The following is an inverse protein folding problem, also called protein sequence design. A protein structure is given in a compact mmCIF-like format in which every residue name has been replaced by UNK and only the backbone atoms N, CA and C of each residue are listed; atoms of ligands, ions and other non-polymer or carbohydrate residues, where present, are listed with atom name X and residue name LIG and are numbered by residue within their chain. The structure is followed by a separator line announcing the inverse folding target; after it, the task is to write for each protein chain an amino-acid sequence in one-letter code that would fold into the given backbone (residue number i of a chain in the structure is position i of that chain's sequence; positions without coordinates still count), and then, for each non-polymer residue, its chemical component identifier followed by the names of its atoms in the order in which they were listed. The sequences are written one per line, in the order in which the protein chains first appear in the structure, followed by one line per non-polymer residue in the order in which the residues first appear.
data_IF_780856764137
#
_entry.id   IF_780856764137
#
_cell.length_a   1.000
_cell.length_b   1.000
_cell.length_c   1.000
_cell.angle_alpha   90.00
_cell.angle_beta   90.00
_cell.angle_gamma   90.00
#
_symmetry.space_group_name_H-M   'P 1'
#
loop_
_entity.id
_entity.type
_entity.pdbx_description
1 polymer ?
#
# COMPACT_ATOMS: atom_id res chain seq x y z
N UNK A 1 -24.57 37.96 57.57
CA UNK A 1 -23.36 37.75 57.94
C UNK A 1 -22.91 35.89 57.64
N UNK A 2 -22.71 35.45 56.64
CA UNK A 2 -22.10 33.76 56.30
C UNK A 2 -21.03 33.42 56.35
N UNK A 3 -20.96 32.72 57.39
CA UNK A 3 -19.68 32.09 57.91
C UNK A 3 -19.32 31.12 56.35
N UNK A 4 -18.03 31.47 55.52
CA UNK A 4 -18.05 29.97 54.68
C UNK A 4 -16.65 29.19 55.14
N UNK A 5 -16.82 27.78 55.36
CA UNK A 5 -16.33 26.61 55.82
C UNK A 5 -15.74 26.20 54.48
N UNK A 6 -14.03 26.82 54.78
CA UNK A 6 -12.94 25.45 54.01
C UNK A 6 -12.90 24.17 53.86
N UNK A 7 -13.33 23.45 53.01
CA UNK A 7 -12.58 22.08 53.12
C UNK A 7 -11.47 21.82 52.41
N UNK A 8 -10.40 20.96 53.15
CA UNK A 8 -8.95 20.93 52.86
C UNK A 8 -8.98 19.88 52.88
N UNK A 9 -8.96 19.12 51.33
CA UNK A 9 -9.04 17.36 51.20
C UNK A 9 -7.15 17.03 50.79
N UNK A 10 -6.78 16.42 51.52
CA UNK A 10 -5.48 15.74 51.32
C UNK A 10 -5.71 14.47 51.06
N UNK A 11 -5.20 14.39 49.64
CA UNK A 11 -5.17 12.91 48.90
C UNK A 11 -3.46 12.40 48.92
N UNK A 12 -3.58 11.09 49.55
CA UNK A 12 -2.80 10.85 49.65
C UNK A 12 -1.73 9.65 48.49
N UNK A 13 -0.98 9.90 47.86
CA UNK A 13 -0.02 8.97 46.84
C UNK A 13 0.42 7.40 47.53
N UNK A 14 -0.37 6.52 46.62
CA UNK A 14 0.31 5.17 46.80
C UNK A 14 0.97 4.84 45.66
N UNK A 15 2.31 4.19 45.81
CA UNK A 15 2.91 3.74 44.57
C UNK A 15 2.54 2.41 45.00
N UNK A 16 2.77 1.92 43.59
CA UNK A 16 3.07 0.56 43.46
C UNK A 16 3.92 0.33 41.98
N UNK A 17 5.53 -0.80 42.63
CA UNK A 17 5.96 -0.76 42.06
C UNK A 17 5.88 -2.34 41.43
N UNK A 18 6.00 -2.41 39.96
CA UNK A 18 5.38 -3.49 39.16
C UNK A 18 6.28 -4.60 38.59
N UNK A 19 7.57 -5.10 38.97
CA UNK A 19 8.46 -5.63 38.19
C UNK A 19 7.79 -6.77 37.49
N UNK A 20 8.32 -6.35 36.28
CA UNK A 20 8.28 -7.79 35.34
C UNK A 20 9.19 -8.49 34.85
N UNK A 21 9.33 -10.07 34.99
CA UNK A 21 10.53 -11.03 34.53
C UNK A 21 10.57 -10.75 33.48
N UNK A 22 11.38 -10.70 32.78
CA UNK A 22 11.85 -11.66 31.04
C UNK A 22 11.45 -13.04 31.08
N UNK A 23 10.79 -13.51 30.45
CA UNK A 23 10.39 -15.14 29.94
C UNK A 23 11.10 -15.29 28.51
N UNK A 24 11.77 -16.46 28.17
CA UNK A 24 12.96 -16.54 27.37
C UNK A 24 11.95 -17.37 26.43
N UNK A 25 11.86 -17.35 25.03
CA UNK A 25 11.59 -18.34 24.14
C UNK A 25 12.12 -18.68 22.77
N UNK A 26 13.10 -19.02 22.67
CA UNK A 26 13.31 -20.64 21.66
C UNK A 26 13.22 -19.87 20.53
N UNK A 27 14.54 -19.95 19.46
CA UNK A 27 14.75 -20.41 18.06
C UNK A 27 14.39 -21.67 17.36
N UNK A 28 13.59 -21.51 16.33
CA UNK A 28 13.67 -22.17 14.89
C UNK A 28 14.01 -21.65 13.79
N UNK A 29 15.11 -22.07 13.24
CA UNK A 29 15.64 -21.80 12.10
C UNK A 29 14.95 -22.39 10.88
N UNK A 30 15.29 -21.20 10.02
CA UNK A 30 14.29 -22.01 8.39
C UNK A 30 15.57 -21.74 7.73
N UNK A 31 15.05 -22.68 6.31
CA UNK A 31 15.98 -23.40 5.22
C UNK A 31 16.27 -22.27 4.28
N UNK A 32 17.51 -22.91 3.81
CA UNK A 32 18.08 -21.83 2.63
C UNK A 32 17.70 -21.78 1.28
N UNK A 33 17.16 -20.69 0.31
CA UNK A 33 16.74 -20.43 -0.86
C UNK A 33 18.44 -20.00 -1.68
N UNK A 34 18.74 -20.31 -3.07
CA UNK A 34 19.85 -20.06 -3.19
C UNK A 34 19.48 -19.82 -4.59
N UNK A 35 19.99 -18.11 -5.08
CA UNK A 35 19.32 -17.52 -6.24
C UNK A 35 20.49 -17.91 -7.45
N UNK A 36 20.06 -18.38 -8.94
CA UNK A 36 21.22 -18.09 -9.59
C UNK A 36 20.71 -16.87 -10.52
N UNK A 37 21.54 -16.32 -10.88
CA UNK A 37 22.01 -15.04 -12.03
C UNK A 37 22.17 -15.36 -13.47
N UNK A 38 21.10 -14.52 -13.95
CA UNK A 38 21.76 -14.58 -15.25
C UNK A 38 22.15 -13.18 -16.18
N UNK A 39 23.01 -13.07 -16.70
CA UNK A 39 23.38 -12.05 -17.46
C UNK A 39 23.06 -11.88 -18.63
N UNK A 40 22.76 -10.48 -19.42
CA UNK A 40 22.07 -9.72 -20.45
C UNK A 40 22.95 -9.47 -21.22
N UNK A 41 22.99 -10.11 -22.38
CA UNK A 41 24.24 -9.39 -23.40
C UNK A 41 23.35 -8.20 -24.32
N UNK A 42 23.52 -7.72 -24.68
CA UNK A 42 22.90 -6.21 -25.56
C UNK A 42 23.70 -6.55 -27.13
N UNK A 43 22.50 -6.44 -27.76
CA UNK A 43 23.24 -6.02 -29.14
C UNK A 43 22.00 -5.70 -30.06
N UNK A 44 22.64 -4.46 -30.68
CA UNK A 44 22.02 -2.89 -31.23
C UNK A 44 22.28 -3.76 -33.10
N UNK A 45 21.02 -3.17 -34.03
CA UNK A 45 21.02 -2.98 -35.04
C UNK A 45 19.51 -2.74 -35.84
N UNK A 46 19.87 -1.70 -36.61
CA UNK A 46 18.96 -1.13 -37.89
C UNK A 46 18.31 0.11 -38.09
N UNK A 47 18.62 1.28 -38.56
CA UNK A 47 18.18 1.74 -39.84
C UNK A 47 16.46 1.69 -40.06
N UNK A 48 16.34 2.98 -40.14
CA UNK A 48 15.40 4.05 -41.15
C UNK A 48 14.32 3.04 -41.65
N UNK A 49 13.08 3.83 -42.19
CA UNK A 49 12.67 4.26 -43.24
C UNK A 49 11.39 5.25 -43.39
N UNK A 50 11.13 6.10 -43.61
CA UNK A 50 10.05 7.13 -43.93
C UNK A 50 8.70 6.23 -44.87
N UNK A 51 7.49 6.87 -44.23
CA UNK A 51 6.84 7.74 -45.06
C UNK A 51 4.96 7.76 -45.15
N UNK A 52 4.59 9.19 -45.43
CA UNK A 52 3.35 9.83 -45.76
C UNK A 52 2.13 9.22 -44.89
N UNK A 53 1.23 10.57 -44.82
CA UNK A 53 0.18 10.68 -44.39
C UNK A 53 -0.94 10.24 -45.35
N UNK A 54 -2.57 9.73 -45.24
CA UNK A 54 -3.30 10.56 -45.80
C UNK A 54 -4.62 10.18 -45.03
N UNK A 55 -5.53 11.42 -44.54
CA UNK A 55 -6.80 12.10 -44.43
C UNK A 55 -7.77 11.18 -44.64
N UNK A 56 -8.92 10.41 -44.10
CA UNK A 56 -9.83 10.75 -44.72
C UNK A 56 -11.01 10.51 -43.52
N UNK A 57 -12.17 11.44 -43.41
CA UNK A 57 -13.32 11.66 -42.53
C UNK A 57 -13.91 10.95 -43.34
N UNK A 58 -15.33 10.56 -42.27
CA UNK A 58 -16.21 9.58 -42.72
C UNK A 58 -17.14 9.92 -41.23
N UNK A 59 -18.17 10.88 -40.94
CA UNK A 59 -19.00 11.16 -39.92
C UNK A 59 -19.90 9.94 -40.20
N UNK A 60 -20.13 9.04 -39.42
CA UNK A 60 -21.71 8.10 -38.70
C UNK A 60 -22.21 8.44 -37.88
N UNK A 61 -23.41 8.72 -37.93
CA UNK A 61 -24.62 9.33 -37.65
C UNK A 61 -25.00 8.10 -36.34
N UNK A 62 -24.39 8.31 -35.22
CA UNK A 62 -24.66 7.25 -33.61
C UNK A 62 -26.47 7.41 -33.85
N UNK A 63 -26.59 6.33 -33.91
CA UNK A 63 -28.41 5.99 -33.62
C UNK A 63 -27.70 5.76 -32.44
N UNK A 64 -28.39 6.67 -31.19
CA UNK A 64 -28.75 6.54 -30.13
C UNK A 64 -30.05 5.91 -29.28
N UNK A 65 -29.17 4.28 -29.04
CA UNK A 65 -29.47 3.14 -29.18
C UNK A 65 -29.67 3.35 -27.56
N UNK A 66 -30.97 3.24 -26.94
CA UNK A 66 -31.12 3.44 -25.70
C UNK A 66 -30.80 2.44 -25.18
N UNK A 67 -29.92 2.65 -23.65
CA UNK A 67 -29.33 1.75 -22.59
C UNK A 67 -30.12 0.80 -22.52
N UNK A 68 -30.18 -0.48 -22.57
CA UNK A 68 -31.18 -1.53 -22.03
C UNK A 68 -30.48 -1.70 -20.83
N UNK A 69 -31.10 -1.10 -19.79
CA UNK A 69 -30.63 -1.31 -18.28
C UNK A 69 -31.07 -2.45 -18.35
N UNK A 70 -30.02 -3.96 -18.12
CA UNK A 70 -30.16 -4.93 -17.47
C UNK A 70 -30.89 -5.24 -16.00
N UNK A 71 -32.72 -5.15 -16.14
CA UNK A 71 -33.51 -4.60 -14.86
C UNK A 71 -33.23 -5.58 -13.82
N UNK A 72 -31.93 -6.81 -14.05
CA UNK A 72 -31.71 -8.04 -12.93
C UNK A 72 -30.78 -7.91 -12.41
N UNK A 73 -30.16 -6.53 -11.86
CA UNK A 73 -29.06 -6.61 -11.15
C UNK A 73 -27.62 -6.49 -11.67
N UNK A 74 -27.57 -7.14 -13.13
CA UNK A 74 -26.12 -7.63 -13.45
C UNK A 74 -25.63 -6.53 -13.93
N UNK A 75 -25.31 -5.26 -14.12
CA UNK A 75 -24.82 -4.24 -14.33
C UNK A 75 -23.58 -4.07 -14.07
N UNK A 76 -22.38 -4.10 -15.00
CA UNK A 76 -20.99 -3.89 -14.76
C UNK A 76 -20.79 -2.12 -14.62
N UNK A 77 -21.18 -1.47 -14.69
CA UNK A 77 -21.38 -0.08 -15.08
C UNK A 77 -21.30 0.59 -13.73
N UNK A 78 -20.37 1.22 -13.37
CA UNK A 78 -19.78 1.52 -11.89
C UNK A 78 -18.38 2.27 -11.80
N UNK A 79 -17.91 2.52 -10.75
CA UNK A 79 -16.70 2.66 -11.11
C UNK A 79 -16.51 1.89 -9.16
N UNK A 80 -15.80 0.83 -9.38
CA UNK A 80 -15.55 -0.05 -8.58
C UNK A 80 -13.96 0.10 -8.06
N UNK A 81 -13.67 0.10 -6.65
CA UNK A 81 -12.61 -0.22 -5.88
C UNK A 81 -11.98 -1.31 -5.33
N UNK A 82 -11.43 -1.59 -5.81
CA UNK A 82 -10.53 -3.23 -4.93
C UNK A 82 -10.53 -2.64 -3.50
N UNK A 83 -11.02 -4.15 -2.80
CA UNK A 83 -10.96 -4.12 -1.43
C UNK A 83 -10.67 -5.14 -0.91
N UNK A 84 -10.81 -5.17 0.67
CA UNK A 84 -10.04 -6.13 1.27
C UNK A 84 -8.40 -6.52 1.62
N UNK A 85 -7.54 -5.55 0.97
CA UNK A 85 -6.10 -5.20 0.75
C UNK A 85 -5.67 -4.17 1.52
N UNK A 86 -4.21 -4.18 2.02
CA UNK A 86 -3.69 -3.12 2.46
C UNK A 86 -3.77 -2.09 1.19
N UNK A 87 -3.87 -0.57 1.77
CA UNK A 87 -4.48 0.77 0.78
C UNK A 87 -3.26 0.88 0.11
N UNK A 88 -1.54 0.25 0.57
CA UNK A 88 -0.23 0.25 -0.81
C UNK A 88 -0.62 -0.25 -1.79
N UNK A 89 -1.51 -0.96 -1.56
CA UNK A 89 -2.05 -2.08 -2.95
C UNK A 89 -3.92 -1.34 -3.66
N UNK A 90 -3.73 -1.09 -4.64
CA UNK A 90 -4.88 -0.58 -5.14
C UNK A 90 -5.29 -0.67 -6.41
N UNK A 91 -6.71 -0.91 -7.09
CA UNK A 91 -6.91 -0.40 -8.24
C UNK A 91 -8.69 0.10 -8.15
N UNK A 92 -8.54 1.50 -9.05
CA UNK A 92 -9.88 1.20 -9.83
C UNK A 92 -10.24 0.81 -11.10
N UNK A 93 -11.62 0.34 -11.00
CA UNK A 93 -11.96 0.25 -12.20
C UNK A 93 -13.01 1.33 -12.73
N UNK A 94 -13.60 1.61 -13.89
CA UNK A 94 -14.27 2.40 -14.49
C UNK A 94 -14.91 2.16 -15.33
N UNK A 95 -16.16 1.27 -15.62
CA UNK A 95 -16.62 0.68 -16.00
C UNK A 95 -18.23 1.83 -16.81
N UNK A 96 -18.11 1.18 -18.25
CA UNK A 96 -19.36 2.12 -19.08
C UNK A 96 -19.37 1.99 -19.86
N UNK A 97 -20.46 2.80 -20.82
CA UNK A 97 -20.89 2.19 -22.51
C UNK A 97 -21.51 0.42 -22.51
N UNK A 98 -22.50 0.23 -21.37
CA UNK A 98 -22.63 -1.09 -21.21
C UNK A 98 -23.58 -1.08 -22.26
N UNK A 99 -23.43 -2.39 -23.14
CA UNK A 99 -24.32 -2.68 -24.23
C UNK A 99 -24.62 -4.12 -23.46
N UNK A 100 -25.65 -4.68 -24.27
CA UNK A 100 -25.84 -6.41 -24.70
C UNK A 100 -24.94 -7.22 -24.55
N UNK A 101 -23.95 -7.39 -25.29
CA UNK A 101 -23.12 -8.20 -25.39
C UNK A 101 -21.33 -7.47 -24.93
N UNK A 102 -21.22 -6.13 -24.55
CA UNK A 102 -19.73 -5.62 -24.49
C UNK A 102 -20.00 -4.82 -23.10
N UNK A 103 -18.85 -3.96 -22.77
CA UNK A 103 -18.32 -2.60 -21.91
C UNK A 103 -17.34 -2.29 -21.72
N UNK A 104 -17.04 -1.01 -22.15
CA UNK A 104 -15.90 -0.01 -21.88
C UNK A 104 -14.88 -0.29 -20.64
N UNK A 105 -13.79 -0.55 -20.54
CA UNK A 105 -13.18 -0.19 -19.30
C UNK A 105 -12.09 0.62 -18.69
N UNK A 106 -11.67 1.25 -18.07
CA UNK A 106 -10.38 1.83 -17.70
C UNK A 106 -9.80 1.31 -16.24
N UNK A 107 -9.16 0.75 -15.93
CA UNK A 107 -8.30 0.57 -14.76
C UNK A 107 -6.91 1.17 -14.64
N UNK A 108 -7.02 1.26 -13.51
CA UNK A 108 -5.96 2.19 -12.89
C UNK A 108 -5.59 1.08 -11.76
N UNK A 109 -4.26 0.79 -11.20
CA UNK A 109 -3.55 0.15 -10.29
C UNK A 109 -2.60 0.47 -9.39
N UNK A 110 -2.09 0.18 -8.49
CA UNK A 110 -0.56 0.80 -7.80
C UNK A 110 -0.26 -0.21 -7.02
N UNK A 111 0.71 -0.32 -6.48
CA UNK A 111 1.60 -0.93 -5.50
C UNK A 111 3.09 -0.06 -5.39
N UNK A 112 2.63 0.64 -4.32
CA UNK A 112 3.33 1.89 -3.85
C UNK A 112 3.19 2.65 -4.26
N UNK A 113 5.05 3.19 -4.93
CA UNK A 113 4.97 4.50 -6.30
C UNK A 113 4.67 3.33 -7.33
N UNK A 114 4.37 2.62 -7.26
CA UNK A 114 4.57 1.77 -9.00
C UNK A 114 3.12 1.67 -9.43
N UNK A 115 3.00 2.25 -10.34
CA UNK A 115 1.47 2.42 -10.94
C UNK A 115 1.29 1.33 -12.45
N UNK A 116 0.02 1.04 -12.84
CA UNK A 116 -0.12 0.33 -14.32
C UNK A 116 -1.42 1.35 -14.51
N UNK A 117 -1.69 0.88 -15.74
CA UNK A 117 -3.28 1.62 -16.57
C UNK A 117 -3.16 0.73 -17.37
N UNK A 118 -4.77 0.40 -17.81
CA UNK A 118 -5.27 -0.50 -18.99
C UNK A 118 -6.64 0.22 -19.82
N UNK A 119 -7.07 -0.35 -20.45
CA UNK A 119 -8.45 0.58 -20.97
C UNK A 119 -8.85 -0.47 -22.04
N UNK A 120 -9.89 -0.54 -22.33
CA UNK A 120 -10.07 -1.78 -23.27
C UNK A 120 -11.78 -2.01 -23.05
N UNK A 121 -12.34 -3.16 -24.37
CA UNK A 121 -13.45 -3.59 -24.29
C UNK A 121 -13.53 -4.53 -24.14
N UNK A 122 -14.60 -5.00 -22.71
CA UNK A 122 -14.61 -6.57 -22.55
C UNK A 122 -15.96 -6.78 -22.95
N UNK A 123 -16.02 -8.55 -23.50
CA UNK A 123 -17.31 -8.70 -24.39
C UNK A 123 -17.92 -9.81 -23.48
N UNK A 124 -19.18 -9.37 -23.06
CA UNK A 124 -20.12 -10.03 -22.26
C UNK A 124 -20.34 -11.64 -22.58
N UNK A 125 -19.51 -12.51 -22.27
CA UNK A 125 -19.73 -14.18 -22.36
C UNK A 125 -20.93 -14.78 -22.01
N UNK A 126 -21.77 -14.62 -20.59
CA UNK A 126 -22.73 -14.84 -20.01
C UNK A 126 -23.49 -13.65 -19.33
N UNK A 127 -23.99 -13.24 -18.62
CA UNK A 127 -25.11 -12.12 -17.69
C UNK A 127 -24.39 -11.50 -16.55
N UNK A 128 -23.20 -12.56 -16.08
CA UNK A 128 -22.50 -12.59 -15.05
C UNK A 128 -20.95 -12.51 -15.22
N UNK A 129 -20.68 -12.46 -16.66
CA UNK A 129 -19.19 -13.06 -17.07
C UNK A 129 -18.80 -12.05 -18.35
N UNK A 130 -17.47 -11.47 -18.17
CA UNK A 130 -17.23 -10.64 -19.20
C UNK A 130 -15.83 -10.95 -19.10
N UNK A 131 -15.19 -11.01 -20.69
CA UNK A 131 -13.61 -11.30 -21.16
C UNK A 131 -13.33 -10.26 -21.75
N UNK A 132 -11.96 -9.71 -21.47
CA UNK A 132 -10.98 -8.53 -21.98
C UNK A 132 -9.84 -9.64 -22.45
N UNK A 133 -9.55 -9.52 -23.66
CA UNK A 133 -8.15 -10.34 -24.45
C UNK A 133 -6.65 -9.35 -24.44
N UNK A 134 -5.82 -9.45 -23.95
CA UNK A 134 -4.61 -8.24 -24.26
C UNK A 134 -3.97 -9.15 -25.07
N UNK A 135 -3.13 -8.53 -25.98
CA UNK A 135 -1.69 -9.32 -26.57
C UNK A 135 -0.71 -7.91 -26.87
N UNK A 136 0.39 -8.65 -25.83
CA UNK A 136 1.00 -7.58 -25.82
C UNK A 136 2.35 -7.43 -26.99
N UNK A 137 2.39 -6.18 -27.74
CA UNK A 137 3.10 -6.11 -28.58
C UNK A 137 4.64 -6.34 -28.62
N UNK A 138 5.12 -6.38 -27.75
CA UNK A 138 6.40 -6.95 -27.26
C UNK A 138 6.78 -8.27 -26.91
N UNK A 139 5.98 -9.36 -26.19
CA UNK A 139 6.65 -10.31 -25.46
C UNK A 139 5.49 -11.49 -26.42
N UNK A 140 4.39 -11.21 -27.71
CA UNK A 140 3.98 -12.17 -28.56
C UNK A 140 2.89 -13.04 -26.74
N UNK A 141 3.11 -12.58 -25.87
CA UNK A 141 2.24 -12.49 -24.31
C UNK A 141 0.94 -12.52 -25.28
N UNK A 142 -0.32 -13.22 -24.51
CA UNK A 142 -1.47 -12.76 -24.35
C UNK A 142 -2.21 -12.70 -22.67
N UNK A 143 -2.94 -12.02 -22.23
CA UNK A 143 -3.17 -11.82 -21.02
C UNK A 143 -4.95 -11.70 -21.38
N UNK A 144 -4.95 -12.58 -20.38
CA UNK A 144 -6.48 -12.59 -20.32
C UNK A 144 -7.41 -12.25 -19.05
N UNK A 145 -8.45 -11.35 -19.42
CA UNK A 145 -8.91 -10.40 -17.72
C UNK A 145 -10.37 -11.14 -18.11
N UNK A 146 -11.03 -11.75 -16.90
CA UNK A 146 -12.41 -12.13 -16.55
C UNK A 146 -12.82 -11.46 -15.59
N UNK A 147 -14.02 -10.37 -15.93
CA UNK A 147 -14.69 -9.71 -15.03
C UNK A 147 -15.99 -10.86 -14.41
N UNK A 148 -16.33 -10.75 -13.51
CA UNK A 148 -17.70 -11.66 -12.47
C UNK A 148 -18.33 -10.88 -11.62
N UNK A 149 -19.45 -11.08 -11.96
CA UNK A 149 -20.24 -9.88 -10.72
C UNK A 149 -21.12 -11.21 -10.34
N UNK A 150 -21.03 -10.86 -8.87
CA UNK A 150 -21.78 -11.83 -8.45
C UNK A 150 -22.32 -10.91 -6.67
N UNK A 151 -23.63 -10.74 -6.41
CA UNK A 151 -23.69 -10.44 -5.06
C UNK A 151 -23.21 -8.93 -4.25
N UNK A 152 -23.68 -7.63 -5.88
CA UNK A 152 -22.85 -6.56 -5.73
C UNK A 152 -21.77 -6.34 -5.71
N UNK A 153 -20.62 -7.79 -5.90
CA UNK A 153 -19.23 -7.33 -5.98
C UNK A 153 -18.38 -7.97 -6.90
N UNK A 154 -17.74 -6.76 -7.56
CA UNK A 154 -16.99 -7.25 -8.66
C UNK A 154 -15.82 -8.27 -8.63
N UNK A 155 -15.13 -9.32 -8.96
CA UNK A 155 -14.22 -10.03 -8.98
C UNK A 155 -13.86 -10.14 -10.44
N UNK A 156 -12.03 -9.81 -10.15
CA UNK A 156 -11.67 -9.17 -11.87
C UNK A 156 -10.59 -10.32 -11.10
N UNK A 157 -10.06 -11.31 -12.06
CA UNK A 157 -8.89 -12.27 -12.12
C UNK A 157 -8.40 -12.26 -13.48
N UNK A 158 -6.60 -11.58 -13.79
CA UNK A 158 -6.01 -11.84 -15.20
C UNK A 158 -5.61 -13.50 -15.01
N UNK A 159 -5.48 -14.05 -16.38
CA UNK A 159 -4.44 -14.93 -16.96
C UNK A 159 -3.21 -14.12 -17.17
N UNK A 160 -1.96 -14.48 -16.88
CA UNK A 160 -0.65 -13.87 -17.31
C UNK A 160 -0.71 -12.62 -17.52
N UNK A 161 -0.66 -11.87 -15.94
CA UNK A 161 -0.40 -10.24 -15.79
C UNK A 161 0.63 -10.04 -15.90
N UNK A 162 1.66 -10.46 -16.16
CA UNK A 162 2.85 -9.68 -17.01
C UNK A 162 2.78 -9.31 -18.35
N UNK A 163 1.29 -9.87 -18.98
CA UNK A 163 1.41 -9.30 -20.05
C UNK A 163 0.57 -7.92 -20.26
N UNK A 164 0.04 -7.36 -19.76
CA UNK A 164 -0.85 -5.86 -19.37
C UNK A 164 -0.01 -5.11 -19.27
N UNK A 165 1.18 -5.07 -19.17
CA UNK A 165 2.18 -3.94 -19.18
C UNK A 165 2.75 -2.90 -17.95
N UNK A 166 2.28 -3.83 -16.87
CA UNK A 166 1.51 -2.51 -15.53
C UNK A 166 3.14 -2.49 -14.93
N UNK A 167 3.51 -1.41 -14.11
CA UNK A 167 4.19 -1.66 -13.32
C UNK A 167 5.15 -2.55 -12.31
N UNK A 168 6.35 -2.97 -11.75
CA UNK A 168 6.60 -3.64 -11.02
C UNK A 168 5.35 -4.03 -9.62
N UNK A 169 5.09 -5.18 -9.59
CA UNK A 169 3.59 -5.58 -8.87
C UNK A 169 2.34 -5.32 -8.91
N UNK A 170 2.36 -4.51 -9.58
CA UNK A 170 0.77 -3.78 -9.80
C UNK A 170 0.44 -5.08 -10.69
N UNK A 171 -1.00 -5.55 -10.26
CA UNK A 171 -1.83 -6.45 -10.76
C UNK A 171 -2.97 -6.14 -10.97
N UNK A 172 -3.95 -7.07 -11.32
CA UNK A 172 -5.57 -6.23 -11.41
C UNK A 172 -6.46 -7.77 -10.84
N UNK A 173 -5.78 -8.19 -10.65
CA UNK A 173 -6.03 -9.61 -9.77
C UNK A 173 -7.21 -9.08 -8.31
N UNK A 174 -8.28 -9.61 -8.27
CA UNK A 174 -9.36 -9.10 -6.72
C UNK A 174 -10.47 -9.20 -6.37
N UNK A 175 -10.90 -8.41 -5.94
CA UNK A 175 -12.41 -8.06 -5.32
C UNK A 175 -12.46 -6.50 -5.46
N UNK A 176 -13.69 -6.31 -6.15
CA UNK A 176 -13.88 -4.61 -6.12
C UNK A 176 -15.42 -4.10 -5.66
N UNK A 177 -15.64 -3.16 -5.00
CA UNK A 177 -16.65 -3.02 -4.69
C UNK A 177 -17.08 -1.25 -5.40
N UNK A 178 -18.14 -0.86 -5.32
CA UNK A 178 -18.86 0.09 -5.46
C UNK A 178 -18.78 1.29 -4.29
N UNK A 179 -18.62 0.44 -3.29
CA UNK A 179 -18.86 1.24 -1.74
C UNK A 179 -17.26 1.98 -1.63
N UNK A 180 -17.26 2.43 -0.01
CA UNK A 180 -16.09 2.82 0.50
C UNK A 180 -15.15 1.31 0.29
N UNK A 181 -14.18 1.30 0.26
CA UNK A 181 -13.21 0.01 0.08
C UNK A 181 -12.82 -0.28 1.68
N UNK A 182 -12.97 -1.49 2.06
CA UNK A 182 -12.31 -2.08 3.17
C UNK A 182 -10.64 -2.45 2.89
N UNK A 183 -10.13 -1.53 3.82
CA UNK A 183 -8.53 -1.91 3.85
C UNK A 183 -7.94 -2.36 5.00
N UNK A 184 -7.29 -3.21 4.46
CA UNK A 184 -7.12 -4.16 5.83
C UNK A 184 -5.98 -3.61 6.91
N UNK A 185 -4.90 -2.30 6.51
CA UNK A 185 -4.10 -1.78 7.54
C UNK A 185 -5.05 -0.12 8.00
N UNK A 186 -6.06 -0.37 7.97
CA UNK A 186 -7.00 0.98 8.50
C UNK A 186 -6.77 1.53 9.49
N UNK A 187 -6.79 0.79 10.71
CA UNK A 187 -6.30 0.84 12.03
C UNK A 187 -5.20 0.66 12.65
N UNK A 188 -3.88 0.98 11.51
CA UNK A 188 -2.49 0.39 11.95
C UNK A 188 -2.24 1.19 12.74
N UNK A 189 -2.42 2.25 12.29
CA UNK A 189 -2.01 3.67 13.38
C UNK A 189 -1.96 3.97 15.02
N UNK A 190 -3.24 3.72 15.17
CA UNK A 190 -3.96 3.23 16.41
C UNK A 190 -3.55 2.06 16.92
N UNK A 191 -3.32 1.00 16.50
CA UNK A 191 -2.98 -0.34 16.76
C UNK A 191 -1.60 -0.32 16.97
N UNK A 192 -0.59 0.64 16.50
CA UNK A 192 0.59 1.03 17.37
C UNK A 192 0.61 1.92 17.96
N UNK A 193 0.01 3.08 18.02
CA UNK A 193 -0.13 4.08 18.95
C UNK A 193 -1.65 4.54 19.75
N UNK A 194 -1.86 3.37 20.59
CA UNK A 194 -3.32 3.66 21.02
C UNK A 194 -3.39 4.90 22.04
N UNK A 195 -3.01 5.61 22.38
CA UNK A 195 -3.02 6.59 22.81
C UNK A 195 -2.64 7.94 22.12
N UNK A 196 -3.62 9.42 22.46
CA UNK A 196 -3.08 10.40 21.74
C UNK A 196 -1.89 10.69 22.39
N UNK A 197 -1.46 10.58 23.52
CA UNK A 197 -0.33 10.62 23.87
C UNK A 197 1.21 10.30 23.04
N UNK A 198 0.96 8.60 22.87
CA UNK A 198 1.77 7.88 22.01
C UNK A 198 2.16 8.88 21.10
N UNK A 199 0.91 9.00 20.27
CA UNK A 199 0.76 10.14 19.16
C UNK A 199 1.83 11.09 18.75
N UNK A 200 1.43 11.95 20.07
CA UNK A 200 2.44 12.97 20.79
C UNK A 200 3.91 13.01 20.76
N UNK A 201 4.09 11.80 21.57
CA UNK A 201 5.31 11.60 21.65
C UNK A 201 6.32 10.93 20.69
N UNK A 202 5.68 10.58 19.70
CA UNK A 202 6.25 10.31 18.37
C UNK A 202 6.35 11.07 17.87
N UNK A 203 5.44 12.23 17.56
CA UNK A 203 5.34 13.73 16.96
C UNK A 203 6.50 14.19 17.42
N UNK A 204 6.97 14.32 18.88
CA UNK A 204 7.82 15.33 19.72
C UNK A 204 9.28 14.57 18.96
N UNK A 205 9.17 13.50 19.24
CA UNK A 205 10.31 12.49 18.95
C UNK A 205 11.02 12.73 17.34
N UNK A 206 10.06 12.44 16.42
CA UNK A 206 10.77 13.24 15.09
C UNK A 206 11.02 14.10 14.70
N UNK A 207 9.99 14.99 15.11
CA UNK A 207 9.62 16.38 14.68
C UNK A 207 8.34 16.51 13.36
N UNK A 208 7.80 17.27 12.81
CA UNK A 208 6.58 17.46 12.28
C UNK A 208 6.71 16.45 10.98
N UNK A 209 7.52 16.95 9.78
CA UNK A 209 7.94 16.12 8.81
C UNK A 209 7.90 15.06 9.08
N UNK A 210 9.29 14.24 9.86
CA UNK A 210 8.99 13.17 9.72
C UNK A 210 8.22 12.78 10.28
N UNK A 211 7.54 12.99 11.28
CA UNK A 211 5.88 12.11 11.59
C UNK A 211 5.04 12.27 10.45
N UNK A 212 5.39 13.23 9.76
CA UNK A 212 3.85 12.91 9.22
C UNK A 212 4.06 12.15 7.42
N UNK A 213 5.79 11.94 7.36
CA UNK A 213 6.48 10.87 6.33
C UNK A 213 6.39 9.75 6.87
N UNK A 214 6.13 9.64 8.56
CA UNK A 214 6.11 8.18 8.94
C UNK A 214 4.61 7.19 8.54
N UNK A 215 3.81 8.60 9.44
CA UNK A 215 2.27 8.37 9.03
C UNK A 215 1.70 8.11 7.61
N UNK A 216 2.26 8.46 6.76
CA UNK A 216 2.38 8.34 5.05
C UNK A 216 2.92 6.76 4.42
N UNK A 217 3.89 6.46 5.95
CA UNK A 217 4.49 5.00 5.02
C UNK A 217 3.76 3.87 6.24
N UNK A 218 3.11 4.59 7.28
CA UNK A 218 2.38 3.61 7.97
C UNK A 218 1.01 3.27 7.28
N UNK A 219 0.41 3.99 6.25
CA UNK A 219 -0.60 4.44 5.59
C UNK A 219 -0.52 3.70 4.18
N UNK A 220 0.70 3.64 3.71
CA UNK A 220 0.39 3.13 2.04
C UNK A 220 1.51 2.53 1.76
N UNK A 221 2.09 2.22 2.88
CA UNK A 221 3.25 1.22 3.25
C UNK A 221 3.10 -0.32 2.98
N UNK A 222 4.03 -0.84 2.43
CA UNK A 222 3.97 -2.26 2.89
C UNK A 222 4.47 -2.88 3.71
N UNK A 223 3.82 -3.60 4.69
CA UNK A 223 3.91 -4.45 5.90
C UNK A 223 5.30 -5.80 5.63
N UNK A 224 6.28 -5.53 6.51
CA UNK A 224 6.94 -7.24 6.99
C UNK A 224 6.95 -7.44 8.09
N UNK A 225 6.53 -8.80 8.21
CA UNK A 225 6.61 -9.13 9.30
C UNK A 225 7.36 -9.53 10.32
N UNK A 226 7.91 -8.84 10.93
CA UNK A 226 8.96 -8.91 12.02
C UNK A 226 8.53 -8.91 13.66
N UNK A 227 8.96 -10.49 13.91
CA UNK A 227 8.58 -10.19 15.51
C UNK A 227 9.53 -9.58 16.69
N UNK A 228 10.12 -8.74 15.91
CA UNK A 228 11.36 -8.09 17.24
C UNK A 228 10.33 -6.80 17.35
N UNK A 229 9.54 -6.22 16.09
CA UNK A 229 9.35 -4.92 16.09
C UNK A 229 7.79 -5.06 16.19
N UNK A 230 7.52 -3.81 16.84
CA UNK A 230 5.80 -3.31 16.55
C UNK A 230 5.53 -3.04 15.07
N UNK A 231 6.21 -2.71 14.55
CA UNK A 231 5.73 -1.98 13.11
C UNK A 231 7.08 -1.97 11.78
N UNK A 232 7.15 -2.60 10.99
CA UNK A 232 7.82 -2.82 10.05
C UNK A 232 7.38 -2.28 8.37
N UNK A 233 7.65 -1.11 7.69
CA UNK A 233 7.09 -1.14 6.38
C UNK A 233 7.91 0.25 5.38
N UNK A 234 7.51 -0.10 4.69
CA UNK A 234 7.99 0.52 3.37
C UNK A 234 7.52 0.69 2.03
N UNK A 235 7.57 2.01 1.54
CA UNK A 235 6.87 2.00 0.52
C UNK A 235 7.57 1.92 -0.92
N UNK A 236 7.00 0.77 -1.68
CA UNK A 236 8.02 -0.05 -2.49
C UNK A 236 7.73 1.19 -3.86
N UNK A 237 9.45 1.74 -4.46
CA UNK A 237 9.37 2.39 -5.25
C UNK A 237 9.79 3.85 -5.20
N UNK A 238 9.59 4.64 -3.95
CA UNK A 238 9.94 5.71 -3.08
C UNK A 238 11.12 5.26 -2.39
N UNK A 239 11.46 4.02 -1.71
CA UNK A 239 12.73 4.19 -0.84
C UNK A 239 12.41 4.44 0.64
N UNK A 240 11.47 5.14 0.92
CA UNK A 240 10.16 5.60 2.14
C UNK A 240 9.98 4.56 3.10
N UNK A 241 10.79 4.20 4.12
CA UNK A 241 10.18 3.55 5.32
C UNK A 241 10.35 3.83 6.44
N UNK A 242 9.98 2.82 7.32
CA UNK A 242 9.88 2.68 8.98
C UNK A 242 9.94 1.50 9.46
N UNK A 243 10.95 1.50 10.50
CA UNK A 243 10.64 0.46 11.50
C UNK A 243 10.41 1.42 13.30
N UNK A 244 9.68 0.38 13.47
CA UNK A 244 9.19 0.73 14.87
C UNK A 244 9.64 -0.04 16.09
N UNK A 245 10.05 -0.24 17.20
CA UNK A 245 9.80 -0.68 18.60
C UNK A 245 9.18 0.34 19.28
N UNK A 246 8.78 0.12 20.09
CA UNK A 246 8.10 0.92 21.54
C UNK A 246 8.19 -0.05 22.32
N UNK A 247 8.98 -0.02 23.47
CA UNK A 247 9.05 -1.07 24.69
C UNK A 247 9.44 0.30 25.95
N UNK A 248 7.77 -0.16 26.85
CA UNK A 248 7.71 0.58 27.59
C UNK A 248 7.92 1.77 27.77
N UNK A 249 8.45 2.85 28.13
CA UNK A 249 8.25 4.46 27.36
C UNK A 249 9.46 4.88 26.92
N UNK A 250 10.00 4.09 25.73
CA UNK A 250 11.10 3.82 25.05
C UNK A 250 10.53 3.71 23.78
N UNK A 251 10.87 4.68 23.05
CA UNK A 251 10.59 4.70 21.32
C UNK A 251 11.77 4.78 20.19
N UNK A 252 11.47 3.54 19.57
CA UNK A 252 12.96 3.32 18.82
C UNK A 252 12.11 3.73 17.42
N UNK A 253 12.53 4.41 16.39
CA UNK A 253 11.99 4.55 15.62
C UNK A 253 12.75 5.18 14.38
N UNK A 254 12.88 3.62 13.26
CA UNK A 254 14.12 3.92 12.42
C UNK A 254 13.54 4.30 11.01
N UNK A 255 13.88 5.49 11.09
CA UNK A 255 13.67 6.32 9.69
C UNK A 255 14.35 5.91 8.79
N UNK A 256 13.48 5.76 7.37
CA UNK A 256 14.69 5.45 6.04
C UNK A 256 14.05 6.51 4.84
N UNK A 257 14.63 7.13 4.56
CA UNK A 257 14.45 8.32 3.65
C UNK A 257 13.50 9.16 3.63
N UNK A 258 12.92 9.33 5.49
CA UNK A 258 12.23 10.28 6.46
C UNK A 258 13.15 11.99 6.34
N UNK A 259 12.66 12.95 6.11
CA UNK A 259 13.39 14.51 5.54
C UNK A 259 14.76 14.58 4.93
N UNK A 260 15.38 13.15 5.48
CA UNK A 260 17.12 13.07 5.13
C UNK A 260 17.04 11.68 4.20
N UNK A 261 18.35 11.80 3.30
CA UNK A 261 18.78 10.94 2.82
C UNK A 261 19.45 10.02 3.65
N UNK A 262 18.92 8.50 3.69
CA UNK A 262 19.72 7.16 4.38
C UNK A 262 18.70 6.51 5.33
N UNK A 263 19.35 6.77 6.72
CA UNK A 263 19.09 6.04 7.92
C UNK A 263 18.84 6.92 9.32
N UNK A 264 17.39 6.97 9.75
CA UNK A 264 17.74 7.67 10.90
C UNK A 264 17.24 7.25 11.91
N UNK A 265 17.92 7.07 13.39
CA UNK A 265 17.18 6.04 14.47
C UNK A 265 16.48 7.29 15.09
N UNK A 266 15.66 7.57 15.76
CA UNK A 266 14.83 8.54 16.61
C UNK A 266 14.77 8.08 17.60
N UNK A 267 15.33 8.33 18.52
CA UNK A 267 14.90 7.72 20.30
C UNK A 267 14.71 8.37 21.50
N UNK A 268 13.92 8.11 22.37
CA UNK A 268 14.57 8.62 24.06
C UNK A 268 15.31 7.49 24.53
N UNK A 269 15.95 6.83 24.17
CA UNK A 269 16.59 5.93 25.44
C UNK A 269 18.36 6.37 24.74
N UNK A 270 18.46 6.94 26.22
CA UNK A 270 20.33 7.48 26.20
C UNK A 270 20.66 6.41 25.77
N UNK A 271 20.57 5.17 26.13
CA UNK A 271 21.41 4.06 25.51
C UNK A 271 21.84 3.98 24.35
N UNK A 272 20.91 4.17 23.06
CA UNK A 272 20.95 4.61 21.86
C UNK A 272 21.14 5.51 21.20
N UNK A 273 21.41 7.07 21.89
CA UNK A 273 21.78 7.86 21.68
C UNK A 273 22.81 8.28 20.27
N UNK A 274 23.94 6.94 19.49
CA UNK A 274 25.03 6.60 19.05
C UNK A 274 25.06 5.72 18.71
N UNK A 275 24.26 4.59 18.87
CA UNK A 275 24.28 3.15 18.50
C UNK A 275 22.95 2.53 17.98
N UNK A 276 23.26 1.56 17.09
CA UNK A 276 21.59 1.06 16.47
C UNK A 276 21.42 -0.02 17.06
N UNK A 277 20.36 -0.29 17.76
CA UNK A 277 20.03 -1.59 18.34
C UNK A 277 19.81 -2.79 17.67
N UNK A 278 20.18 -3.72 18.00
CA UNK A 278 20.74 -5.08 17.57
C UNK A 278 19.35 -5.87 17.20
N UNK A 279 18.32 -5.34 17.76
CA UNK A 279 16.96 -5.80 17.28
C UNK A 279 16.44 -5.01 15.78
N UNK A 280 17.09 -3.99 15.31
CA UNK A 280 16.83 -4.01 13.82
C UNK A 280 18.06 -4.36 12.98
N UNK A 281 17.58 -4.44 11.77
CA UNK A 281 18.95 -4.99 10.45
C UNK A 281 19.75 -4.62 10.42
N UNK A 282 21.09 -5.24 10.73
CA UNK A 282 22.22 -4.20 10.54
C UNK A 282 22.38 -3.56 9.05
N UNK A 283 22.86 -2.56 9.21
CA UNK A 283 22.81 -1.09 7.64
C UNK A 283 24.20 -1.18 7.54
N UNK A 284 24.88 -1.98 6.72
CA UNK A 284 26.26 -1.71 6.49
C UNK A 284 26.83 -0.39 5.29
N UNK A 285 25.90 -0.12 4.62
CA UNK A 285 25.73 0.21 3.33
C UNK A 285 25.33 1.74 3.04
N UNK A 286 24.55 2.23 3.94
CA UNK A 286 24.26 3.38 4.15
C UNK A 286 24.11 4.54 5.18
N UNK A 287 24.55 5.87 5.02
CA UNK A 287 24.42 6.75 6.18
C UNK A 287 23.52 6.88 7.30
N UNK A 288 23.54 6.57 8.04
CA UNK A 288 22.95 5.97 9.65
C UNK A 288 23.36 7.46 10.84
N UNK A 289 22.06 8.34 10.63
CA UNK A 289 21.78 9.17 11.76
C UNK A 289 21.49 8.72 12.83
N UNK A 290 21.70 9.80 14.37
CA UNK A 290 21.08 9.92 15.57
C UNK A 290 20.35 10.93 15.78
N UNK A 291 19.48 10.55 16.40
CA UNK A 291 18.24 11.65 17.20
C UNK A 291 18.09 11.19 18.62
N UNK A 292 18.53 11.68 19.18
CA UNK A 292 17.71 11.44 20.81
C UNK A 292 17.44 13.18 21.42
N UNK A 293 15.86 12.81 21.73
CA UNK A 293 15.20 13.57 22.37
C UNK A 293 14.49 13.19 23.74
N UNK A 294 14.92 13.39 25.15
CA UNK A 294 14.57 13.19 26.19
C UNK A 294 13.05 13.72 26.16
N UNK A 295 11.77 13.05 26.78
CA UNK A 295 10.45 13.09 26.86
C UNK A 295 10.36 13.38 27.65
N UNK A 296 9.38 14.52 28.00
CA UNK A 296 8.99 15.14 29.36
C UNK A 296 7.61 13.83 29.80
#
# INVERSE_FOLDING_TARGET
MKIRRKFVLFIIASFVVSLCACGHIIDKTASNNSTSNITINETTDNTVLNKTESNNTVSTESTNTESSNLADGSSFEGEWNRTNIPKAFGGRIKITNQKNDFFDFDFRGWYGAHSGIISGTAQITDKYKSIFTYKDKYSNKTAIVTFIIDNGQLTVSAENNSALGFGFNVIIDGNYTIAEPNYTNANLIDSIFPRDADKEKAKNLLGQTAYEQMLDVMDLGIQYINDKLNYSGYIQGAGEGVDIKIDCDFYYILGYWLETSGYTLYTNDPAFQATLPDFFTKRTNATLNFVYKSLP
#
